data_IF_780806897565
#
_entry.id   IF_780806897565
#
_cell.length_a   1.000
_cell.length_b   1.000
_cell.length_c   1.000
_cell.angle_alpha   90.00
_cell.angle_beta   90.00
_cell.angle_gamma   90.00
#
_symmetry.space_group_name_H-M   'P 1'
#
loop_
_entity.id
_entity.type
_entity.pdbx_description
1 polymer ?
#
# COMPACT_ATOMS: atom_id res chain seq x y z
N UNK A 1 1.32 3.40 20.18
CA UNK A 1 1.71 3.55 18.78
C UNK A 1 2.44 1.85 18.41
N UNK A 2 2.44 1.73 17.31
CA UNK A 2 2.48 0.61 16.52
C UNK A 2 3.49 0.79 15.14
N UNK A 3 4.21 0.54 14.81
CA UNK A 3 5.16 0.39 13.68
C UNK A 3 5.52 -0.61 12.91
N UNK A 4 5.39 -0.85 11.72
CA UNK A 4 6.23 -2.41 11.08
C UNK A 4 7.28 -2.23 11.03
N UNK A 5 8.14 -3.65 11.64
CA UNK A 5 9.35 -3.66 11.64
C UNK A 5 9.84 -3.52 10.31
N UNK A 6 11.06 -3.34 10.19
CA UNK A 6 11.65 -3.65 8.63
C UNK A 6 11.07 -3.52 7.49
N UNK A 7 9.92 -2.61 7.46
CA UNK A 7 9.10 -1.75 6.17
C UNK A 7 10.51 -0.74 6.05
N UNK A 8 10.82 -0.66 4.54
CA UNK A 8 11.82 0.13 4.03
C UNK A 8 11.18 0.76 2.89
N UNK A 9 10.88 2.35 2.84
CA UNK A 9 10.59 2.91 2.06
C UNK A 9 11.77 2.83 0.91
N UNK A 10 10.49 2.53 -1.01
CA UNK A 10 11.07 2.29 -1.97
C UNK A 10 10.31 3.82 -2.74
N UNK A 11 11.70 4.65 -3.15
CA UNK A 11 10.96 5.86 -4.12
C UNK A 11 10.36 4.97 -5.46
N UNK A 12 9.52 5.95 -6.09
CA UNK A 12 8.95 5.47 -7.65
C UNK A 12 10.61 6.20 -8.26
N UNK A 13 10.09 5.58 -9.89
CA UNK A 13 11.26 5.55 -10.27
C UNK A 13 10.64 6.45 -11.36
N UNK A 14 9.40 6.64 -12.07
CA UNK A 14 8.54 6.97 -12.92
C UNK A 14 7.42 7.99 -12.57
N UNK A 15 6.51 8.75 -12.90
CA UNK A 15 5.69 9.79 -12.73
C UNK A 15 4.69 8.99 -12.03
N UNK A 16 4.12 7.93 -12.99
CA UNK A 16 3.19 7.09 -12.41
C UNK A 16 3.27 5.87 -11.94
N UNK A 17 4.35 5.45 -11.23
CA UNK A 17 4.49 4.28 -10.79
C UNK A 17 4.69 4.04 -9.43
N UNK A 18 4.00 4.75 -8.48
CA UNK A 18 3.66 4.47 -7.00
C UNK A 18 3.15 3.51 -6.51
N UNK A 19 2.42 2.50 -7.66
CA UNK A 19 1.93 1.30 -7.25
C UNK A 19 3.12 0.48 -7.68
N UNK A 20 3.60 0.42 -8.32
CA UNK A 20 4.86 -0.90 -8.40
C UNK A 20 6.19 -0.29 -7.01
N UNK A 21 6.14 0.77 -6.77
CA UNK A 21 7.05 0.76 -5.19
C UNK A 21 6.71 0.48 -4.41
N UNK A 22 5.41 0.63 -4.36
CA UNK A 22 4.21 0.22 -3.31
C UNK A 22 4.21 -1.06 -3.17
N UNK A 23 4.11 -2.01 -4.56
CA UNK A 23 4.06 -3.43 -4.53
C UNK A 23 5.49 -4.02 -3.76
N UNK A 24 6.26 -3.22 -4.23
CA UNK A 24 7.85 -3.78 -4.16
C UNK A 24 7.56 -3.53 -2.49
N UNK A 25 7.71 -2.18 -1.96
CA UNK A 25 7.77 -2.69 -0.14
C UNK A 25 6.67 -3.07 0.41
N UNK A 26 5.99 -3.96 0.05
CA UNK A 26 5.52 -5.06 0.81
C UNK A 26 5.99 -6.35 0.53
N UNK A 27 5.85 -6.86 -0.15
CA UNK A 27 7.04 -8.03 -0.85
C UNK A 27 8.02 -7.96 -0.17
N UNK A 28 8.90 -6.86 -0.64
CA UNK A 28 10.08 -7.11 0.26
C UNK A 28 10.24 -6.68 1.84
N UNK A 29 8.90 -6.24 1.99
CA UNK A 29 8.66 -6.73 3.54
C UNK A 29 8.40 -7.77 4.06
N UNK A 30 8.06 -8.70 3.23
CA UNK A 30 7.39 -9.95 3.72
C UNK A 30 8.52 -10.75 3.88
N UNK A 31 9.25 -11.05 2.37
CA UNK A 31 10.64 -11.53 2.19
C UNK A 31 11.45 -11.59 3.31
N UNK A 32 11.59 -10.05 4.00
CA UNK A 32 12.68 -9.47 4.90
C UNK A 32 12.34 -10.57 6.13
N UNK A 33 11.08 -10.24 6.74
CA UNK A 33 10.53 -11.00 7.82
C UNK A 33 10.35 -12.12 7.99
N UNK A 34 10.30 -13.02 6.49
CA UNK A 34 10.17 -14.36 6.88
C UNK A 34 11.16 -15.15 6.76
N UNK A 35 12.64 -14.51 6.32
CA UNK A 35 13.90 -15.13 5.60
C UNK A 35 13.70 -16.18 4.58
N UNK A 36 12.79 -15.95 3.87
CA UNK A 36 12.22 -17.11 3.21
C UNK A 36 11.87 -16.39 1.80
N UNK A 37 11.96 -16.52 0.36
CA UNK A 37 11.15 -16.74 -0.68
C UNK A 37 9.96 -17.53 -0.42
N UNK A 38 8.76 -16.53 -0.22
CA UNK A 38 7.59 -16.99 0.00
C UNK A 38 6.80 -17.09 -1.60
N UNK A 39 7.33 -18.33 -1.99
CA UNK A 39 6.85 -18.68 -3.21
C UNK A 39 5.89 -18.42 -3.85
N UNK A 40 5.15 -18.04 -3.35
CA UNK A 40 3.11 -17.36 -3.96
C UNK A 40 3.59 -15.86 -4.09
N UNK A 41 4.42 -15.26 -3.87
CA UNK A 41 4.61 -13.84 -4.62
C UNK A 41 5.54 -13.78 -5.00
N UNK A 42 5.30 -12.43 -6.27
CA UNK A 42 6.09 -12.60 -7.05
C UNK A 42 6.26 -10.97 -7.12
N UNK A 43 7.19 -10.57 -7.02
CA UNK A 43 8.28 -9.08 -6.96
C UNK A 43 7.16 -8.66 -8.31
N UNK A 44 6.91 -7.56 -8.24
CA UNK A 44 6.42 -6.65 -9.71
C UNK A 44 7.70 -6.70 -10.49
N UNK A 45 8.71 -6.66 -10.22
CA UNK A 45 9.81 -6.82 -10.84
C UNK A 45 10.18 -8.33 -12.23
N UNK A 46 9.47 -9.01 -11.77
CA UNK A 46 9.82 -10.53 -12.05
C UNK A 46 8.17 -10.58 -12.93
N UNK A 47 7.58 -10.09 -12.92
CA UNK A 47 5.99 -10.05 -13.69
C UNK A 47 6.18 -9.09 -14.60
N UNK A 48 5.91 -9.81 -16.05
CA UNK A 48 6.22 -9.33 -17.47
C UNK A 48 5.31 -7.58 -17.40
N UNK A 49 3.90 -8.31 -17.10
CA UNK A 49 2.54 -7.32 -17.32
C UNK A 49 3.44 -6.19 -16.19
N UNK A 50 3.17 -6.30 -15.21
CA UNK A 50 3.65 -4.80 -14.00
C UNK A 50 5.01 -4.28 -15.04
N UNK A 51 5.87 -4.95 -15.11
CA UNK A 51 6.89 -3.86 -15.93
C UNK A 51 6.88 -3.11 -17.41
N UNK A 52 5.58 -3.81 -18.03
CA UNK A 52 4.70 -3.43 -19.29
C UNK A 52 4.51 -2.28 -18.74
N UNK A 53 3.38 -2.56 -17.55
CA UNK A 53 2.70 -1.06 -17.21
C UNK A 53 3.39 0.09 -16.32
N UNK A 54 4.80 -0.16 -16.04
CA UNK A 54 5.42 0.71 -14.97
C UNK A 54 6.17 1.44 -16.14
N UNK A 55 6.67 0.57 -17.11
CA UNK A 55 7.58 0.81 -18.52
C UNK A 55 7.10 2.03 -19.94
N UNK A 56 5.71 1.70 -19.51
CA UNK A 56 4.38 2.51 -20.26
C UNK A 56 4.11 3.97 -19.64
N UNK A 57 4.38 3.74 -18.12
CA UNK A 57 4.31 5.15 -17.41
C UNK A 57 2.90 5.68 -17.21
N UNK A 58 2.06 4.79 -17.45
CA UNK A 58 0.31 5.24 -17.41
C UNK A 58 -0.23 4.66 -16.19
N UNK A 59 0.21 4.60 -15.16
CA UNK A 59 -0.27 4.24 -13.84
C UNK A 59 -0.85 3.10 -13.91
N UNK A 60 -2.06 2.65 -12.80
CA UNK A 60 -2.44 1.82 -12.67
C UNK A 60 -3.71 1.63 -12.57
N UNK A 61 -4.48 1.55 -12.87
CA UNK A 61 -6.17 1.89 -12.83
C UNK A 61 -7.08 0.89 -12.03
N UNK A 62 -7.98 1.53 -11.79
CA UNK A 62 -9.11 0.24 -10.51
C UNK A 62 -9.22 -0.82 -10.77
N UNK A 63 -9.90 -0.90 -12.06
CA UNK A 63 -10.79 -2.48 -12.51
C UNK A 63 -9.10 -3.31 -12.55
N UNK A 64 -7.65 -2.77 -12.65
CA UNK A 64 -6.41 -3.39 -12.94
C UNK A 64 -6.15 -3.92 -11.75
N UNK A 65 -6.38 -3.36 -10.10
CA UNK A 65 -5.55 -3.74 -8.89
C UNK A 65 -6.04 -5.28 -8.66
N UNK A 66 -6.92 -5.40 -8.95
CA UNK A 66 -7.53 -6.77 -8.39
C UNK A 66 -6.84 -8.42 -8.92
N UNK A 67 -6.55 -7.59 -10.64
CA UNK A 67 -5.69 -8.97 -11.22
C UNK A 67 -4.09 -8.68 -10.68
N UNK A 68 -3.96 -7.31 -11.26
CA UNK A 68 -2.59 -7.06 -10.37
C UNK A 68 -1.99 -7.80 -9.25
N UNK A 69 -2.58 -7.60 -8.09
CA UNK A 69 -2.88 -8.31 -6.32
C UNK A 69 -2.81 -9.52 -6.44
N UNK A 70 -3.73 -10.28 -7.42
CA UNK A 70 -3.93 -12.04 -7.92
C UNK A 70 -2.53 -12.50 -8.22
N UNK A 71 -1.90 -11.53 -9.43
CA UNK A 71 -0.53 -11.92 -10.17
C UNK A 71 0.51 -11.86 -9.11
N UNK A 72 0.89 -11.08 -7.98
CA UNK A 72 1.74 -10.85 -7.13
C UNK A 72 1.81 -11.48 -5.87
N UNK A 73 0.33 -12.26 -5.82
CA UNK A 73 0.58 -13.20 -4.39
C UNK A 73 -0.59 -12.21 -3.46
N UNK A 74 -0.59 -10.99 -3.59
CA UNK A 74 -0.99 -10.10 -2.86
C UNK A 74 -2.88 -10.22 -2.39
N UNK A 75 -3.16 -9.95 -1.27
CA UNK A 75 -4.39 -9.89 -0.75
C UNK A 75 -5.31 -8.64 -0.77
N UNK A 76 -6.85 -8.76 -0.94
CA UNK A 76 -7.32 -7.56 -0.98
C UNK A 76 -7.95 -7.62 0.34
N UNK A 77 -8.11 -6.90 1.41
CA UNK A 77 -9.18 -6.59 2.35
C UNK A 77 -10.36 -6.01 1.75
N UNK A 78 -11.52 -6.86 2.19
CA UNK A 78 -12.44 -6.28 1.81
C UNK A 78 -13.53 -4.83 1.96
N UNK A 79 -14.04 -4.42 1.16
CA UNK A 79 -14.35 -3.05 1.20
C UNK A 79 -15.32 -2.60 2.04
N UNK A 80 -14.05 -1.74 3.26
CA UNK A 80 -14.78 -0.94 4.82
C UNK A 80 -13.94 0.06 4.69
N UNK A 81 -15.41 1.35 5.27
CA UNK A 81 -14.28 2.37 6.11
C UNK A 81 -13.84 1.71 7.65
N UNK A 82 -12.09 1.73 7.37
CA UNK A 82 -11.35 1.05 8.32
C UNK A 82 -11.78 2.35 9.65
N UNK A 83 -11.47 1.98 11.09
CA UNK A 83 -11.44 2.58 11.99
C UNK A 83 -10.08 2.78 12.34
N UNK A 84 -9.34 3.67 13.40
CA UNK A 84 -8.18 3.64 13.56
C UNK A 84 -7.46 2.13 14.37
N UNK A 85 -8.83 1.26 15.34
CA UNK A 85 -8.62 0.16 15.61
C UNK A 85 -8.65 -0.85 14.33
N UNK A 86 -9.27 -0.81 13.67
CA UNK A 86 -9.22 -2.18 12.49
C UNK A 86 -8.23 -1.87 11.44
N UNK A 87 -7.11 -0.40 11.53
CA UNK A 87 -5.89 -0.04 10.88
C UNK A 87 -4.70 -0.91 12.31
N UNK A 88 -4.96 -0.68 13.10
CA UNK A 88 -3.70 -1.51 13.85
C UNK A 88 -3.78 -2.62 13.80
N UNK A 89 -5.25 -3.57 14.03
CA UNK A 89 -5.18 -4.56 14.24
C UNK A 89 -4.48 -5.68 12.57
N UNK A 90 -5.47 -4.92 11.44
CA UNK A 90 -4.80 -5.12 10.20
C UNK A 90 -2.80 -5.46 10.04
N UNK A 91 -2.49 -3.43 11.00
CA UNK A 91 -1.24 -3.44 11.04
C UNK A 91 -0.34 -4.68 11.45
N UNK A 92 -1.22 -4.87 12.99
CA UNK A 92 -0.55 -6.31 13.19
C UNK A 92 -0.48 -7.52 12.82
N UNK A 93 -1.19 -8.00 12.25
CA UNK A 93 -1.77 -9.19 11.63
C UNK A 93 -1.08 -9.36 10.36
N UNK A 94 -1.54 -8.46 9.56
CA UNK A 94 -0.76 -8.60 8.00
C UNK A 94 0.70 -7.62 7.86
N UNK A 95 1.03 -6.79 8.59
CA UNK A 95 2.10 -5.85 8.41
C UNK A 95 1.58 -4.45 7.81
N UNK A 96 2.72 -4.11 6.55
CA UNK A 96 2.25 -2.96 5.86
C UNK A 96 0.91 -3.29 5.09
N UNK A 97 0.31 -2.04 4.77
CA UNK A 97 -1.05 -1.86 3.94
C UNK A 97 -0.56 -1.57 2.75
N UNK A 98 -0.91 -1.93 2.23
CA UNK A 98 -0.71 -1.06 0.51
C UNK A 98 -2.16 -0.09 0.18
N UNK A 99 -2.67 0.84 0.00
CA UNK A 99 -3.61 2.04 0.20
C UNK A 99 -3.88 2.33 -1.28
N UNK A 100 -5.12 2.04 -1.73
CA UNK A 100 -5.63 3.15 -3.22
C UNK A 100 -6.12 4.26 -2.61
N UNK A 101 -5.75 5.57 -3.51
CA UNK A 101 -6.25 6.79 -3.26
C UNK A 101 -6.25 6.67 -4.61
N UNK A 102 -7.15 8.26 -5.36
CA UNK A 102 -8.04 8.63 -5.93
C UNK A 102 -6.75 9.10 -7.08
N UNK A 103 -5.59 9.32 -6.72
CA UNK A 103 -4.61 9.18 -7.91
C UNK A 103 -2.92 8.65 -7.64
N UNK A 104 -3.03 8.75 -6.09
CA UNK A 104 -1.62 8.23 -5.46
C UNK A 104 -1.71 7.37 -4.82
N UNK A 105 -1.07 5.85 -5.10
CA UNK A 105 -1.04 5.14 -3.96
C UNK A 105 0.00 5.16 -2.92
N UNK A 106 -0.10 4.51 -2.05
CA UNK A 106 1.19 4.70 -0.51
C UNK A 106 1.22 3.61 -0.24
N UNK A 107 1.40 3.40 1.33
CA UNK A 107 1.82 2.10 2.19
C UNK A 107 1.22 3.01 3.53
N UNK A 108 0.60 2.19 4.05
CA UNK A 108 0.49 2.71 5.98
C UNK A 108 1.64 1.83 6.50
N UNK A 109 2.46 1.89 7.05
CA UNK A 109 3.63 1.48 7.97
C UNK A 109 3.23 1.51 9.15
N UNK A 110 2.68 1.94 9.88
CA UNK A 110 2.26 2.18 11.34
C UNK A 110 0.94 3.09 11.60
N UNK A 111 0.47 3.14 12.83
CA UNK A 111 -0.34 3.88 13.61
C UNK A 111 0.09 4.27 15.16
N UNK A 112 -0.17 5.63 15.59
CA UNK A 112 -0.48 6.18 16.79
C UNK A 112 -1.61 6.89 17.11
N UNK A 113 -1.71 7.34 18.71
CA UNK A 113 -3.14 7.14 19.38
C UNK A 113 -4.36 6.54 19.47
N UNK A 114 -5.21 6.25 19.58
CA UNK A 114 -6.21 5.58 19.89
C UNK A 114 -7.54 5.97 19.37
N UNK A 115 -8.70 4.85 18.93
CA UNK A 115 -9.18 5.24 18.48
C UNK A 115 -10.56 6.97 18.77
N UNK A 116 -10.59 7.20 19.65
CA UNK A 116 -10.90 8.27 20.73
C UNK A 116 -9.96 9.64 19.86
N UNK A 117 -9.13 9.46 19.89
CA UNK A 117 -8.15 10.98 18.88
C UNK A 117 -8.15 10.89 17.72
N UNK A 118 -8.87 9.95 17.35
CA UNK A 118 -9.04 10.37 15.38
C UNK A 118 -7.79 9.54 15.07
N UNK A 119 -6.24 9.36 15.77
CA UNK A 119 -5.38 8.23 15.49
C UNK A 119 -4.57 9.15 14.18
N UNK A 120 -3.30 8.66 14.15
CA UNK A 120 -2.60 9.14 12.71
C UNK A 120 -1.87 8.16 12.31
N UNK A 121 -1.76 7.91 10.90
CA UNK A 121 -1.10 6.61 9.97
C UNK A 121 0.35 7.21 9.76
N UNK A 122 1.13 6.35 9.57
CA UNK A 122 2.24 6.68 9.38
C UNK A 122 2.65 5.97 8.23
N UNK A 123 2.78 6.87 6.94
CA UNK A 123 2.52 6.82 5.75
C UNK A 123 3.82 6.68 4.64
N UNK A 124 4.27 5.62 4.40
CA UNK A 124 5.25 5.37 3.54
C UNK A 124 5.01 5.77 2.08
N UNK A 125 5.48 7.16 1.37
CA UNK A 125 5.09 7.80 0.16
C UNK A 125 6.09 7.17 -0.73
N UNK A 126 5.79 6.97 -1.38
CA UNK A 126 6.96 6.40 -3.32
C UNK A 126 7.05 7.90 -3.63
N UNK A 127 6.44 8.90 -4.07
CA UNK A 127 6.48 10.11 -4.32
C UNK A 127 7.34 11.23 -3.19
N UNK A 128 8.46 12.00 -3.55
CA UNK A 128 8.55 12.51 -4.84
C UNK A 128 9.68 11.37 -5.76
N UNK A 129 9.55 11.71 -7.35
CA UNK A 129 10.67 10.56 -7.74
C UNK A 129 12.01 10.60 -7.51
N UNK A 130 12.25 9.11 -7.14
CA UNK A 130 13.84 9.13 -6.52
C UNK A 130 13.87 9.55 -4.94
N UNK A 131 12.68 10.14 -4.25
CA UNK A 131 13.25 10.50 -3.34
C UNK A 131 11.99 10.01 -2.17
N UNK A 132 10.78 9.65 -2.38
CA UNK A 132 9.87 9.13 -1.61
C UNK A 132 9.37 10.68 -0.32
N UNK A 133 8.98 9.50 0.64
CA UNK A 133 8.43 10.67 1.37
C UNK A 133 7.99 9.30 2.76
N UNK A 134 8.42 9.69 4.25
CA UNK A 134 7.76 9.14 5.49
C UNK A 134 7.27 10.17 6.21
N UNK A 135 5.63 10.12 6.69
CA UNK A 135 5.35 10.85 7.34
C UNK A 135 3.96 10.94 8.02
N UNK A 136 3.92 10.70 9.36
CA UNK A 136 2.87 11.33 10.30
C UNK A 136 1.80 11.92 10.06
N UNK A 137 0.28 11.06 9.32
CA UNK A 137 -0.69 11.74 9.01
C UNK A 137 -2.16 11.82 10.30
N UNK A 138 -2.60 12.56 10.34
CA UNK A 138 -4.42 12.69 11.06
C UNK A 138 -4.96 11.79 9.67
N UNK A 139 -5.20 10.41 10.66
CA UNK A 139 -5.69 9.65 9.94
C UNK A 139 -7.08 9.76 9.08
N UNK A 140 -8.09 10.36 9.80
CA UNK A 140 -9.16 10.55 9.05
C UNK A 140 -9.29 11.90 8.11
N UNK A 141 -8.37 13.37 8.35
CA UNK A 141 -7.90 13.97 7.49
C UNK A 141 -7.34 13.78 6.25
N UNK A 142 -6.25 12.66 6.40
CA UNK A 142 -5.68 12.02 5.02
C UNK A 142 -6.41 10.95 4.17
N UNK A 143 -7.27 10.42 5.27
CA UNK A 143 -7.90 9.13 4.50
C UNK A 143 -9.54 9.31 3.65
N UNK A 144 -10.15 10.27 4.50
CA UNK A 144 -11.53 10.75 3.78
C UNK A 144 -11.40 12.28 3.04
N UNK A 145 -10.26 13.38 3.26
CA UNK A 145 -9.95 14.23 2.81
C UNK A 145 -10.07 14.33 1.38
N UNK A 146 -9.69 15.28 0.64
CA UNK A 146 -9.98 15.59 -0.92
C UNK A 146 -8.06 15.59 -1.79
N UNK A 147 -7.36 14.68 -0.92
CA UNK A 147 -5.73 14.48 -1.50
C UNK A 147 -5.40 13.58 -2.15
N UNK A 148 -4.49 13.69 -3.38
CA UNK A 148 -4.91 12.68 -4.48
C UNK A 148 -4.42 10.94 -3.83
N UNK A 149 -3.99 11.03 -2.76
CA UNK A 149 -3.74 9.55 -1.68
C UNK A 149 -5.20 9.39 -0.69
N UNK A 150 -6.13 10.15 -0.48
CA UNK A 150 -6.99 9.84 0.28
C UNK A 150 -8.02 8.40 -0.55
N UNK A 151 -8.87 8.31 0.20
CA UNK A 151 -9.91 6.94 -0.59
C UNK A 151 -10.32 7.27 -1.18
N UNK A 152 -10.22 6.33 -2.43
CA UNK A 152 -11.17 6.56 -3.78
C UNK A 152 -12.24 6.08 -3.27
N UNK A 153 -13.12 6.89 -3.90
CA UNK A 153 -14.66 6.35 -3.49
C UNK A 153 -15.37 5.96 -4.63
N UNK A 154 -14.88 5.98 -6.34
CA UNK A 154 -15.63 5.93 -7.32
C UNK A 154 -16.00 4.53 -7.58
N UNK A 155 -17.33 3.97 -8.14
CA UNK A 155 -17.90 2.88 -8.43
C UNK A 155 -17.13 1.78 -9.03
N UNK A 156 -16.30 2.11 -9.76
CA UNK A 156 -14.88 0.93 -10.17
C UNK A 156 -13.92 0.54 -9.63
N UNK A 157 -13.66 1.21 -7.69
CA UNK A 157 -13.05 0.91 -7.26
C UNK A 157 -13.07 -0.48 -6.37
N UNK A 158 -12.74 -1.55 -6.85
CA UNK A 158 -12.97 -3.13 -6.58
C UNK A 158 -11.97 -3.55 -5.04
N UNK A 159 -11.08 -2.62 -4.86
CA UNK A 159 -10.07 -2.83 -3.74
C UNK A 159 -9.09 -1.45 -3.16
N UNK A 160 -9.59 -1.25 -1.77
CA UNK A 160 -8.96 -0.55 -1.18
C UNK A 160 -7.69 -0.32 -0.59
N UNK A 161 -7.50 -2.11 -0.31
CA UNK A 161 -6.60 -2.32 0.57
C UNK A 161 -6.10 -3.65 -0.05
N UNK A 162 -4.17 -3.58 0.14
CA UNK A 162 -4.12 -4.68 -0.12
C UNK A 162 -2.61 -5.31 0.75
N UNK A 163 -2.64 -6.16 0.87
CA UNK A 163 -1.49 -6.62 2.20
C UNK A 163 -0.86 -8.07 1.21
N UNK A 164 0.25 -8.62 1.91
CA UNK A 164 1.15 -9.81 1.97
C UNK A 164 -0.08 -10.99 2.79
N UNK A 165 -0.02 -12.28 2.29
CA UNK A 165 -1.00 -13.71 2.96
C UNK A 165 -0.12 -13.89 3.89
N UNK A 166 -0.71 -14.35 4.71
CA UNK A 166 -0.32 -14.66 6.44
C UNK A 166 0.58 -16.10 6.55
N UNK A 167 0.98 -16.85 5.17
CA UNK A 167 1.08 -18.45 5.52
C UNK A 167 3.03 -18.21 5.84
#
# INVERSE_FOLDING_TARGET
MFVVDKLTLIPQKLKNSCWYASAQMLINWRQEVSQSSSGDLIDPSLDADCRKIRDDNNGLLNPQILAMAKRLGLESVPPMSPTPAAIEGWLRAYGPLWVNGKKHIVVIGGINGNASSGGEVKIYNPSPIDVGKKEWLPFFSWYTGNSNSSRDTASDVEAVFLHCPQR
#
